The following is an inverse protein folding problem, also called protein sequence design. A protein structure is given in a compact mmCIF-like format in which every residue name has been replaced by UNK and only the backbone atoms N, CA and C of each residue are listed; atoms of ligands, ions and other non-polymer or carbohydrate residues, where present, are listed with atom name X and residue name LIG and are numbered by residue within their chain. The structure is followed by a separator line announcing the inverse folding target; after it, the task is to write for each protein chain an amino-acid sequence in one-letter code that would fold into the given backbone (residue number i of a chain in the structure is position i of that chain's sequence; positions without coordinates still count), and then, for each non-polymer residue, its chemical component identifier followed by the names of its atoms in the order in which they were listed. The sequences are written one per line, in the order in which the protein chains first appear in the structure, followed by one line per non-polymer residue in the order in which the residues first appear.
data_IF_869539960526
#
_entry.id   IF_869539960526
#
_cell.length_a   1.000
_cell.length_b   1.000
_cell.length_c   1.000
_cell.angle_alpha   90.00
_cell.angle_beta   90.00
_cell.angle_gamma   90.00
#
_symmetry.space_group_name_H-M   'P 1'
#
loop_
_entity.id
_entity.type
_entity.pdbx_description
1 polymer ?
#
# COMPACT_ATOMS: atom_id res chain seq x y z
N UNK A 1 3.17 -11.54 -8.86
CA UNK A 1 2.62 -12.11 -7.97
C UNK A 1 2.37 -11.74 -6.66
N UNK A 2 3.63 -11.76 -5.99
CA UNK A 2 3.93 -12.10 -4.18
C UNK A 2 3.74 -10.22 -3.90
N UNK A 3 3.71 -9.50 -4.66
CA UNK A 3 3.15 -7.86 -4.56
C UNK A 3 1.87 -7.25 -4.54
N UNK A 4 1.46 -8.06 -5.89
CA UNK A 4 -0.08 -8.15 -6.04
C UNK A 4 -1.06 -8.65 -4.73
N UNK A 5 -0.64 -9.71 -4.10
CA UNK A 5 -0.70 -10.16 -2.40
C UNK A 5 -0.55 -9.66 -1.40
N UNK A 6 0.41 -9.10 -1.76
CA UNK A 6 0.90 -7.86 -0.49
C UNK A 6 0.24 -6.74 -0.14
N UNK A 7 -0.10 -6.25 -1.22
CA UNK A 7 -1.06 -4.64 -1.54
C UNK A 7 -2.45 -5.31 -1.42
N UNK A 8 -2.86 -6.35 -1.65
CA UNK A 8 -4.46 -6.50 -1.80
C UNK A 8 -4.53 -7.07 -0.18
N UNK A 9 -3.90 -8.05 0.49
CA UNK A 9 -3.45 -8.03 1.74
C UNK A 9 -3.98 -7.30 2.66
N UNK A 10 -2.50 -5.88 2.37
CA UNK A 10 -2.77 -4.72 3.46
C UNK A 10 -4.08 -4.06 3.64
N UNK A 11 -4.51 -3.64 2.22
CA UNK A 11 -5.69 -3.06 1.92
C UNK A 11 -7.05 -4.04 2.89
N UNK A 12 -7.28 -4.98 2.53
CA UNK A 12 -7.86 -5.59 3.68
C UNK A 12 -7.93 -5.58 5.23
N UNK A 13 -6.81 -5.96 5.36
CA UNK A 13 -6.42 -5.60 6.80
C UNK A 13 -6.59 -4.12 7.38
N UNK A 14 -6.05 -3.12 6.39
CA UNK A 14 -6.29 -1.92 6.91
C UNK A 14 -8.22 -1.19 6.85
N UNK A 15 -8.59 -1.80 5.92
CA UNK A 15 -10.06 -1.71 5.61
C UNK A 15 -10.93 -2.06 6.88
N UNK A 16 -10.37 -3.66 6.53
CA UNK A 16 -10.86 -4.25 7.68
C UNK A 16 -11.52 -3.54 9.35
N UNK A 17 -9.80 -3.21 9.52
CA UNK A 17 -9.74 -2.37 11.00
C UNK A 17 -10.35 -1.13 11.25
N UNK A 18 -10.14 -0.38 10.22
CA UNK A 18 -10.38 0.95 10.17
C UNK A 18 -11.91 1.20 10.14
N UNK A 19 -12.70 0.06 9.21
CA UNK A 19 -13.97 0.67 8.78
C UNK A 19 -14.76 -0.64 9.47
N UNK A 20 -14.61 -1.05 10.61
CA UNK A 20 -14.93 -1.99 11.67
C UNK A 20 -16.31 -1.93 12.15
N UNK A 21 -16.75 -0.35 12.27
CA UNK A 21 -18.17 0.26 12.82
C UNK A 21 -18.76 0.95 11.58
N UNK A 22 -18.33 0.69 10.52
CA UNK A 22 -19.08 1.00 9.04
C UNK A 22 -19.09 0.02 8.02
N UNK A 23 -19.94 -0.97 8.02
CA UNK A 23 -19.74 -2.15 7.25
C UNK A 23 -20.21 -2.02 6.03
N UNK A 24 -20.97 -0.55 5.25
CA UNK A 24 -21.53 -0.25 4.20
C UNK A 24 -20.29 0.22 3.47
N UNK A 25 -19.08 0.66 4.03
CA UNK A 25 -18.06 1.63 3.49
C UNK A 25 -17.12 0.58 3.48
N UNK A 26 -16.91 -0.35 4.28
CA UNK A 26 -15.83 -1.03 4.52
C UNK A 26 -16.25 -1.96 3.18
N UNK A 27 -17.25 -2.99 2.95
CA UNK A 27 -17.67 -3.41 2.01
C UNK A 27 -17.53 -2.37 0.25
N UNK A 28 -17.38 -1.36 0.62
CA UNK A 28 -17.42 -0.89 -0.61
C UNK A 28 -16.23 -0.96 -1.03
N UNK A 29 -15.36 -0.60 -0.09
CA UNK A 29 -14.28 -0.41 -0.46
C UNK A 29 -13.40 -1.45 -0.86
N UNK A 30 -13.55 -2.84 0.09
CA UNK A 30 -13.12 -4.10 -0.55
C UNK A 30 -13.46 -4.57 -1.85
N UNK A 31 -14.52 -4.35 -2.39
CA UNK A 31 -14.98 -4.37 -3.65
C UNK A 31 -14.55 -3.21 -4.70
N UNK A 32 -14.52 -2.57 -4.55
CA UNK A 32 -13.12 -1.48 -5.14
C UNK A 32 -11.75 -1.87 -5.63
N UNK A 33 -11.52 -2.11 -4.57
CA UNK A 33 -9.70 -2.69 -4.49
C UNK A 33 -9.68 -4.03 -5.21
N UNK A 34 -10.61 -4.92 -4.98
CA UNK A 34 -10.84 -6.15 -5.69
C UNK A 34 -10.84 -5.92 -7.32
N UNK A 35 -12.26 -5.04 -7.66
CA UNK A 35 -12.57 -5.01 -9.06
C UNK A 35 -11.16 -4.27 -9.81
N UNK A 36 -10.62 -3.77 -9.18
CA UNK A 36 -8.95 -2.86 -9.30
C UNK A 36 -7.90 -3.84 -9.71
N UNK A 37 -7.72 -4.83 -9.03
CA UNK A 37 -6.65 -6.15 -8.89
C UNK A 37 -6.76 -6.89 -9.86
N UNK A 38 -8.21 -7.02 -10.56
CA UNK A 38 -8.41 -8.45 -11.49
C UNK A 38 -7.54 -7.71 -12.92
N UNK A 39 -7.42 -6.73 -13.56
CA UNK A 39 -6.63 -6.11 -14.57
C UNK A 39 -5.07 -6.41 -14.22
N UNK A 40 -4.74 -6.29 -13.30
CA UNK A 40 -3.71 -6.15 -12.84
C UNK A 40 -3.11 -7.12 -12.07
N UNK A 41 -4.03 -8.48 -12.21
CA UNK A 41 -3.34 -10.14 -12.15
C UNK A 41 -3.57 -10.51 -13.36
N UNK A 42 -3.97 -9.74 -14.69
CA UNK A 42 -4.15 -10.23 -15.84
C UNK A 42 -3.00 -9.95 -16.32
N UNK A 43 -2.31 -8.35 -16.25
CA UNK A 43 -1.30 -7.67 -16.74
C UNK A 43 -0.13 -9.03 -16.27
N UNK A 44 0.24 -9.04 -15.11
CA UNK A 44 1.59 -9.80 -14.42
C UNK A 44 1.52 -11.53 -14.91
N UNK A 45 0.68 -12.15 -15.05
CA UNK A 45 0.36 -13.13 -15.62
C UNK A 45 0.41 -13.33 -16.82
N UNK A 46 0.61 -12.25 -17.63
CA UNK A 46 1.02 -12.46 -18.97
C UNK A 46 2.72 -12.17 -19.26
N UNK A 47 3.83 -13.03 -19.59
CA UNK A 47 5.13 -12.87 -19.20
C UNK A 47 5.51 -11.33 -20.64
N UNK A 48 4.94 -11.13 -21.58
CA UNK A 48 4.93 -10.46 -22.98
C UNK A 48 4.53 -8.97 -21.90
N UNK A 49 3.86 -8.79 -20.68
CA UNK A 49 3.54 -7.47 -20.78
C UNK A 49 3.98 -7.38 -19.06
N UNK A 50 4.20 -8.10 -18.45
CA UNK A 50 4.96 -8.15 -16.96
C UNK A 50 6.25 -7.32 -17.07
N UNK A 51 7.12 -7.73 -18.06
CA UNK A 51 8.91 -7.02 -18.52
C UNK A 51 8.36 -5.79 -19.30
N UNK A 52 6.84 -5.26 -19.10
CA UNK A 52 7.26 -3.68 -19.53
C UNK A 52 7.13 -2.74 -18.49
N UNK A 53 7.79 -2.57 -17.91
CA UNK A 53 7.39 -1.24 -17.12
C UNK A 53 6.74 -0.32 -17.33
N UNK A 54 6.53 0.55 -18.22
CA UNK A 54 5.73 1.41 -18.39
C UNK A 54 4.02 0.94 -18.49
N UNK A 55 3.99 -0.20 -18.55
CA UNK A 55 2.60 -0.57 -18.74
C UNK A 55 2.42 -0.89 -17.23
N UNK A 56 3.30 -1.90 -16.64
CA UNK A 56 3.12 -2.61 -15.07
C UNK A 56 2.70 -1.58 -14.01
N UNK A 57 4.02 -0.42 -13.84
CA UNK A 57 3.88 0.57 -13.12
C UNK A 57 2.76 1.33 -12.60
N UNK A 58 2.08 2.00 -13.56
CA UNK A 58 1.04 2.63 -13.83
C UNK A 58 0.01 2.16 -13.06
N UNK A 59 -0.42 0.70 -13.45
CA UNK A 59 -1.39 -0.19 -12.58
C UNK A 59 -1.22 -0.19 -11.24
N UNK A 60 -0.02 -0.43 -10.54
CA UNK A 60 0.51 -0.70 -9.03
C UNK A 60 0.16 0.54 -9.33
N UNK A 61 0.63 1.89 -9.22
CA UNK A 61 0.65 3.19 -8.67
C UNK A 61 -0.74 3.50 -8.61
N UNK A 62 -1.73 3.51 -9.59
CA UNK A 62 -3.07 3.66 -9.56
C UNK A 62 -3.95 2.73 -8.31
N UNK A 63 -3.61 1.46 -8.49
CA UNK A 63 -4.51 0.40 -7.06
C UNK A 63 -3.71 1.14 -5.79
N UNK A 64 -2.74 1.41 -5.51
CA UNK A 64 -2.44 2.12 -4.26
C UNK A 64 -2.78 3.31 -3.98
N UNK A 65 -2.89 4.14 -4.80
CA UNK A 65 -3.35 5.80 -5.19
C UNK A 65 -4.62 5.43 -4.50
N UNK A 66 -5.74 4.74 -5.22
CA UNK A 66 -7.04 4.18 -4.72
C UNK A 66 -6.90 4.20 -3.12
N UNK A 67 -5.79 4.23 -2.57
CA UNK A 67 -6.18 3.65 -1.08
C UNK A 67 -6.09 5.03 -0.10
N UNK A 68 -5.57 6.29 -0.94
CA UNK A 68 -5.54 7.36 -0.56
C UNK A 68 -6.83 8.03 -0.20
N UNK A 69 -8.06 7.57 -0.94
CA UNK A 69 -9.78 7.76 -0.95
C UNK A 69 -10.16 7.53 0.63
N UNK A 70 -10.19 5.67 0.48
CA UNK A 70 -10.91 5.52 1.85
C UNK A 70 -10.01 5.53 2.97
N UNK A 71 -8.21 6.12 3.46
CA UNK A 71 -7.61 6.89 4.16
C UNK A 71 -8.42 8.44 4.71
N UNK A 72 -8.18 8.89 4.11
CA UNK A 72 -8.91 10.15 3.68
C UNK A 72 -10.30 10.52 3.98
N UNK A 73 -11.41 9.40 3.62
CA UNK A 73 -12.64 9.40 4.05
C UNK A 73 -12.57 8.77 5.28
N UNK A 74 -11.94 7.87 6.07
CA UNK A 74 -11.86 7.38 7.34
C UNK A 74 -11.80 8.31 8.44
N UNK A 75 -10.74 9.48 8.47
CA UNK A 75 -10.65 10.87 9.25
C UNK A 75 -11.85 11.19 9.40
N UNK A 76 -13.24 11.16 8.82
CA UNK A 76 -14.68 12.14 8.90
C UNK A 76 -14.87 11.15 10.13
N UNK A 77 -14.66 10.08 10.26
CA UNK A 77 -15.07 9.24 11.17
C UNK A 77 -14.26 8.68 12.54
N UNK A 78 -12.88 9.26 12.54
CA UNK A 78 -11.97 8.73 13.84
C UNK A 78 -11.87 10.01 15.01
N UNK A 79 -11.79 9.74 15.91
CA UNK A 79 -11.41 10.92 17.23
C UNK A 79 -10.26 11.11 16.70
N UNK A 80 -10.00 12.33 17.25
CA UNK A 80 -8.82 13.21 16.96
C UNK A 80 -7.22 12.52 17.88
N UNK A 81 -7.32 11.51 18.97
CA UNK A 81 -5.84 11.35 19.16
C UNK A 81 -5.88 10.26 18.61
N UNK A 82 -6.30 9.42 18.25
CA UNK A 82 -6.51 8.48 17.21
C UNK A 82 -6.08 8.52 15.41
N UNK A 83 -6.82 9.61 15.23
CA UNK A 83 -6.48 10.33 13.90
C UNK A 83 -4.85 10.48 13.85
N UNK A 84 -4.26 10.57 14.85
CA UNK A 84 -2.93 11.47 14.13
C UNK A 84 -2.02 10.16 13.94
N UNK A 85 -1.70 9.20 14.95
CA UNK A 85 -1.25 7.72 14.86
C UNK A 85 -1.83 7.58 13.99
N UNK A 86 -2.56 7.04 13.27
CA UNK A 86 -3.08 6.17 12.42
C UNK A 86 -2.50 7.12 10.73
N UNK A 87 -2.84 8.31 10.58
CA UNK A 87 -2.37 9.13 9.63
C UNK A 87 -0.77 9.02 9.36
N UNK A 88 -0.08 9.16 10.30
CA UNK A 88 1.45 9.15 10.24
C UNK A 88 1.89 7.85 9.73
N UNK A 89 1.10 6.62 9.90
CA UNK A 89 1.25 5.13 10.16
C UNK A 89 1.21 5.11 8.10
N UNK A 90 -0.15 5.82 7.92
CA UNK A 90 -0.65 5.67 6.50
C UNK A 90 0.16 6.58 5.51
N UNK A 91 0.56 7.87 6.06
CA UNK A 91 1.14 8.87 5.19
C UNK A 91 2.56 8.29 5.10
N UNK A 92 3.57 7.37 6.14
CA UNK A 92 4.46 6.87 6.20
C UNK A 92 4.51 5.58 4.84
N UNK A 93 3.45 5.05 5.02
CA UNK A 93 3.36 3.74 4.23
C UNK A 93 3.30 4.28 2.62
N UNK A 94 2.75 5.79 2.61
CA UNK A 94 2.36 6.34 1.04
C UNK A 94 4.03 6.46 0.44
N UNK A 95 4.79 7.33 1.46
CA UNK A 95 6.20 7.67 1.44
C UNK A 95 6.71 6.97 1.53
N UNK A 96 6.80 5.29 1.39
CA UNK A 96 7.33 4.44 1.42
C UNK A 96 7.34 3.57 -0.24
N UNK A 97 5.68 3.42 -0.12
CA UNK A 97 5.63 3.38 -1.73
C UNK A 97 6.13 3.95 -2.74
N UNK A 98 5.97 5.95 -2.44
CA UNK A 98 6.00 6.73 -3.60
C UNK A 98 7.84 6.25 -3.58
N UNK A 99 8.84 6.29 -2.95
CA UNK A 99 10.12 6.47 -2.54
C UNK A 99 10.78 5.14 -3.95
N UNK A 100 10.30 3.61 -3.20
CA UNK A 100 10.61 2.68 -3.99
C UNK A 100 9.85 2.36 -5.27
N UNK A 101 8.69 3.65 -5.83
CA UNK A 101 8.78 3.64 -7.18
C UNK A 101 9.69 4.48 -7.84
N UNK A 102 10.34 5.68 -7.30
CA UNK A 102 10.99 6.42 -7.66
C UNK A 102 12.29 5.71 -7.95
N UNK A 103 13.21 5.05 -7.15
CA UNK A 103 14.22 4.25 -7.14
C UNK A 103 14.39 3.28 -8.36
N UNK A 104 13.22 2.21 -8.52
CA UNK A 104 12.47 1.32 -9.72
C UNK A 104 12.35 2.26 -11.11
N UNK A 105 11.79 3.29 -11.24
CA UNK A 105 11.24 3.96 -12.53
C UNK A 105 13.05 5.07 -12.83
N UNK A 106 13.80 5.16 -11.94
CA UNK A 106 14.97 6.02 -12.41
C UNK A 106 16.24 5.11 -12.00
N UNK A 107 16.02 3.94 -11.97
CA UNK A 107 17.52 2.85 -11.76
C UNK A 107 18.22 3.51 -11.55
N UNK A 108 17.97 3.46 -9.62
CA UNK A 108 19.22 4.43 -9.05
C UNK A 108 19.24 2.96 -8.14
N UNK A 109 20.78 2.99 -7.95
CA UNK A 109 21.63 3.55 -7.77
C UNK A 109 22.60 2.69 -9.30
N UNK A 110 21.52 1.81 -10.13
CA UNK A 110 22.84 1.99 -11.16
C UNK A 110 22.65 2.53 -12.16
N UNK A 111 21.54 3.79 -12.59
CA UNK A 111 22.11 4.86 -13.53
C UNK A 111 23.25 5.92 -12.86
N UNK A 112 23.39 5.80 -11.70
CA UNK A 112 24.78 6.68 -11.21
C UNK A 112 25.76 5.80 -11.48
N UNK A 113 25.96 4.77 -10.81
CA UNK A 113 27.20 3.81 -11.18
C UNK A 113 27.02 2.06 -11.98
N UNK A 114 27.23 2.26 -13.48
CA UNK A 114 26.82 1.14 -14.43
C UNK A 114 27.98 0.47 -13.62
N UNK A 115 27.43 -1.22 -13.58
CA UNK A 115 28.60 -2.18 -13.76
C UNK A 115 28.91 -2.27 -11.97
N UNK A 116 28.52 -1.58 -10.64
CA UNK A 116 28.78 -1.57 -9.70
C UNK A 116 27.62 -2.41 -8.91
N UNK A 117 26.55 -2.39 -9.21
CA UNK A 117 25.03 -2.78 -8.35
C UNK A 117 24.71 -4.30 -9.14
N UNK A 118 24.84 -4.76 -10.58
CA UNK A 118 24.39 -5.86 -11.19
C UNK A 118 24.18 -7.23 -10.40
N UNK A 119 24.62 -7.41 -9.53
CA UNK A 119 24.16 -8.55 -8.42
C UNK A 119 23.16 -7.93 -6.81
N UNK A 120 23.85 -6.88 -6.37
CA UNK A 120 23.38 -6.89 -5.74
C UNK A 120 22.59 -5.46 -4.85
N UNK A 121 21.61 -5.00 -4.17
CA UNK A 121 21.18 -3.10 -4.31
C UNK A 121 20.88 -2.71 -5.36
N UNK A 122 20.99 -3.22 -6.81
CA UNK A 122 20.26 -2.65 -8.10
C UNK A 122 18.53 -2.33 -7.54
N UNK A 123 17.99 -1.26 -8.29
CA UNK A 123 16.78 -0.54 -8.14
C UNK A 123 15.70 -1.79 -7.91
N UNK A 124 15.57 -2.74 -8.95
CA UNK A 124 14.62 -3.68 -8.11
C UNK A 124 14.61 -4.10 -6.77
N UNK A 125 15.84 -4.64 -6.20
CA UNK A 125 15.56 -5.07 -5.08
C UNK A 125 15.49 -4.19 -4.03
N UNK A 126 16.28 -2.60 -4.28
CA UNK A 126 15.93 -1.52 -3.51
C UNK A 126 14.07 -1.75 -3.38
N UNK A 127 13.59 -1.43 -4.65
CA UNK A 127 12.33 -1.27 -4.63
C UNK A 127 11.28 -2.69 -3.65
N UNK A 128 11.93 -3.48 -3.84
CA UNK A 128 11.22 -4.88 -3.23
C UNK A 128 11.23 -4.77 -1.55
N UNK A 129 12.39 -3.79 -1.46
CA UNK A 129 12.48 -3.59 -0.03
C UNK A 129 11.15 -2.41 0.58
N UNK A 130 11.19 -1.50 -0.17
CA UNK A 130 10.15 -0.53 0.38
C UNK A 130 8.63 -1.40 -0.01
N UNK A 131 8.62 -1.80 -1.28
CA UNK A 131 7.29 -2.07 -0.76
C UNK A 131 6.89 -3.73 0.35
N UNK A 132 7.88 -4.09 0.98
CA UNK A 132 7.80 -4.87 2.04
C UNK A 132 7.64 -4.03 3.56
N UNK A 133 8.49 -2.83 3.43
CA UNK A 133 8.29 -2.06 4.47
C UNK A 133 7.39 -1.31 4.41
N UNK A 134 6.23 -0.52 3.57
CA UNK A 134 5.05 0.06 3.46
C UNK A 134 4.50 -0.60 4.22
N UNK A 135 3.71 -1.80 3.63
CA UNK A 135 2.61 -2.39 4.44
C UNK A 135 2.86 -3.05 5.96
N UNK A 136 4.45 -3.42 6.24
CA UNK A 136 4.45 -3.33 7.71
C UNK A 136 4.52 -2.20 8.25
N UNK A 137 5.13 -0.78 7.95
CA UNK A 137 4.50 -0.08 8.63
C UNK A 137 3.14 0.34 8.97
N UNK A 138 2.55 0.01 8.45
CA UNK A 138 0.80 0.32 8.55
C UNK A 138 0.40 -0.82 9.19
N UNK A 139 0.87 -2.12 8.91
CA UNK A 139 0.62 -3.09 10.26
C UNK A 139 0.94 -2.43 11.47
N UNK A 140 2.15 -2.03 11.66
CA UNK A 140 2.50 -1.73 13.24
C UNK A 140 1.56 -0.35 13.56
N UNK A 141 1.42 0.37 12.88
CA UNK A 141 0.53 1.22 12.73
C UNK A 141 -1.14 0.94 13.71
N UNK A 142 -1.33 -0.38 13.12
CA UNK A 142 -2.56 -0.59 13.50
C UNK A 142 -2.64 -1.73 14.47
N UNK A 143 -1.48 -2.34 14.67
CA UNK A 143 -1.42 -2.83 16.37
C UNK A 143 -1.17 -1.58 17.26
N UNK A 144 -0.45 -0.58 17.19
CA UNK A 144 -0.29 0.18 18.28
C UNK A 144 -1.71 0.74 18.76
N UNK A 145 -2.92 0.95 17.37
CA UNK A 145 -4.19 0.97 17.29
C UNK A 145 -4.94 0.56 18.69
N UNK A 146 -4.85 -0.78 18.20
CA UNK A 146 -5.11 -2.17 18.86
C UNK A 146 -4.98 -2.08 19.51
N UNK A 147 -3.62 -2.05 20.15
CA UNK A 147 -3.30 -1.71 21.91
C UNK A 147 -4.20 -1.15 22.40
N UNK A 148 -4.59 -0.02 22.63
CA UNK A 148 -5.66 0.78 23.34
C UNK A 148 -7.00 0.93 23.80
N UNK A 149 -7.28 -0.34 23.47
CA UNK A 149 -8.53 -1.10 24.14
C UNK A 149 -9.29 -2.24 22.50
N UNK A 150 -10.47 -2.62 22.85
CA UNK A 150 -11.19 -3.34 22.06
C UNK A 150 -11.75 -2.49 20.90
N UNK A 151 -12.10 -2.82 19.87
CA UNK A 151 -12.31 -1.86 18.59
C UNK A 151 -13.59 -0.80 18.87
N UNK A 152 -13.99 -0.09 19.99
CA UNK A 152 -14.77 0.59 20.90
C UNK A 152 -14.48 2.21 20.52
N UNK A 153 -13.09 2.19 20.30
CA UNK A 153 -12.57 4.17 20.39
C UNK A 153 -12.32 3.98 18.98
N UNK A 154 -12.52 3.21 17.86
CA UNK A 154 -12.32 3.14 16.49
C UNK A 154 -14.05 3.81 15.94
N UNK A 155 -15.41 3.43 17.05
CA UNK A 155 -16.67 3.68 16.55
C UNK A 155 -16.82 5.23 17.15
N UNK A 156 -17.40 5.96 16.04
CA UNK A 156 -17.88 7.17 16.82
C UNK A 156 -19.37 6.58 17.37
N UNK A 157 -19.34 7.27 18.71
CA UNK A 157 -19.96 7.63 19.57
C UNK A 157 -21.87 8.27 19.33
#
# INVERSE_FOLDING_TARGET
MGIVACIVGSFYIGLYLGYACLPQWQWFYMALITVEVVPLLYIVSQEKLRKKQKVVVPFFVAVVATGLVPAMHFTLFVDHPLRLTMMQAIYSMFGLYLLGVLFYLLEIPESWYPGRFDYILHSHQVWHMFVFMAPLCEYLGALVVMSHGPLGPLCPT
#
